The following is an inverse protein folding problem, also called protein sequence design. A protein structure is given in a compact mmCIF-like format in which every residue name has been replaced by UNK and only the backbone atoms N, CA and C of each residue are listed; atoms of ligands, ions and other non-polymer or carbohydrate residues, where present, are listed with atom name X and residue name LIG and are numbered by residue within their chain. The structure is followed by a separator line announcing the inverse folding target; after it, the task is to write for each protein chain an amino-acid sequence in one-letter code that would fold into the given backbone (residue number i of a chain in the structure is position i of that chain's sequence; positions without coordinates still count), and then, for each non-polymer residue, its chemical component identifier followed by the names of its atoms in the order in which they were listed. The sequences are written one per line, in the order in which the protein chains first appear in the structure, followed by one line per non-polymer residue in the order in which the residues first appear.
data_IF_508724959730
#
_entry.id   IF_508724959730
#
_cell.length_a   1.000
_cell.length_b   1.000
_cell.length_c   1.000
_cell.angle_alpha   90.00
_cell.angle_beta   90.00
_cell.angle_gamma   90.00
#
_symmetry.space_group_name_H-M   'P 1'
#
loop_
_entity.id
_entity.type
_entity.pdbx_description
1 polymer ?
#
# COMPACT_ATOMS: atom_id res chain seq x y z
N UNK A 1 4.88 19.05 -2.53
CA UNK A 1 5.43 17.56 -3.10
C UNK A 1 4.44 16.61 -2.73
N UNK A 2 3.33 15.91 -2.85
CA UNK A 2 2.94 14.98 -2.46
C UNK A 2 3.45 13.82 -2.40
N UNK A 3 3.71 13.21 -1.20
CA UNK A 3 4.43 11.95 -0.64
C UNK A 3 3.38 10.71 -1.21
N UNK A 4 4.42 9.42 -1.78
CA UNK A 4 2.93 8.65 -1.72
C UNK A 4 4.26 7.20 -1.34
N UNK A 5 3.52 6.11 -0.16
CA UNK A 5 4.06 5.29 -0.34
C UNK A 5 4.39 4.26 -1.43
N UNK A 6 5.69 4.14 -1.59
CA UNK A 6 6.00 3.33 -2.93
C UNK A 6 5.79 1.72 -2.60
N UNK A 7 4.79 1.25 -1.96
CA UNK A 7 4.31 -0.25 -1.59
C UNK A 7 2.92 -0.12 -1.51
N UNK A 8 1.97 0.66 -1.76
CA UNK A 8 0.66 1.01 -1.47
C UNK A 8 0.19 1.90 -1.99
N UNK A 9 1.09 3.11 -2.42
CA UNK A 9 0.10 4.16 -3.56
C UNK A 9 -0.43 5.19 -2.66
N UNK A 10 -0.81 4.50 -1.38
CA UNK A 10 -1.29 5.55 -0.34
C UNK A 10 -0.44 7.31 0.23
N UNK A 11 -1.11 7.84 0.29
CA UNK A 11 -0.58 9.72 0.53
C UNK A 11 0.09 9.29 2.11
N UNK A 12 1.29 9.82 1.82
CA UNK A 12 2.37 9.63 3.22
C UNK A 12 1.90 11.17 3.67
N UNK A 13 1.58 11.32 5.09
CA UNK A 13 1.60 11.98 5.67
C UNK A 13 2.57 11.97 6.83
N UNK A 14 2.59 13.30 7.79
CA UNK A 14 3.36 12.75 8.97
C UNK A 14 3.54 12.06 10.09
N UNK A 15 1.89 11.58 10.08
CA UNK A 15 1.02 10.48 10.96
C UNK A 15 0.73 9.36 10.54
N UNK A 16 1.69 8.94 9.05
CA UNK A 16 1.35 7.62 8.82
C UNK A 16 2.69 7.16 8.06
N UNK A 17 3.72 7.96 8.10
CA UNK A 17 5.09 7.91 8.06
C UNK A 17 5.43 6.85 8.51
N UNK A 18 6.47 5.65 7.73
CA UNK A 18 6.85 4.49 8.72
C UNK A 18 7.93 5.04 9.76
N UNK A 19 8.97 4.14 10.26
CA UNK A 19 10.08 4.02 11.20
C UNK A 19 10.67 3.51 10.46
N UNK A 20 12.53 4.15 10.32
CA UNK A 20 13.82 3.40 10.07
C UNK A 20 13.96 2.39 11.51
N UNK A 21 15.02 1.39 11.28
CA UNK A 21 15.51 1.05 12.70
C UNK A 21 16.12 2.02 13.48
N UNK A 22 16.46 3.18 13.45
CA UNK A 22 17.64 4.52 13.73
C UNK A 22 16.25 5.11 14.78
N UNK A 23 14.67 4.71 14.92
CA UNK A 23 13.82 5.63 15.12
C UNK A 23 13.33 6.72 14.32
N UNK A 24 13.88 7.29 12.87
CA UNK A 24 13.54 8.19 12.38
C UNK A 24 12.58 7.58 11.69
N UNK A 25 11.44 8.83 11.08
CA UNK A 25 10.76 8.70 9.98
C UNK A 25 10.87 8.25 8.42
N UNK A 26 10.30 7.67 8.01
CA UNK A 26 10.76 7.09 6.59
C UNK A 26 9.76 7.71 5.64
N UNK A 27 10.34 8.68 4.62
CA UNK A 27 9.88 9.80 3.62
C UNK A 27 8.77 8.71 2.40
N UNK A 28 9.22 7.87 2.33
CA UNK A 28 9.13 6.65 1.27
C UNK A 28 8.11 5.36 1.60
N UNK A 29 7.93 5.20 2.79
CA UNK A 29 7.06 4.10 3.18
C UNK A 29 6.01 4.69 4.37
N UNK A 30 4.53 4.19 4.41
CA UNK A 30 3.74 4.16 5.65
C UNK A 30 4.24 3.36 6.27
N UNK A 31 3.85 3.44 7.61
CA UNK A 31 3.65 2.52 8.87
C UNK A 31 3.10 1.30 9.01
N UNK A 32 1.92 1.62 7.90
CA UNK A 32 1.76 -0.21 7.63
C UNK A 32 2.21 -1.19 6.61
N UNK A 33 3.39 -0.46 5.96
CA UNK A 33 4.49 -0.99 5.41
C UNK A 33 5.45 -1.52 5.67
N UNK A 34 6.24 -0.56 6.29
CA UNK A 34 7.35 -0.01 6.86
C UNK A 34 7.48 -0.05 8.24
N UNK A 35 8.01 -0.78 9.35
CA UNK A 35 8.08 -0.16 10.60
C UNK A 35 8.91 -0.63 11.41
N UNK A 36 10.13 0.12 12.08
CA UNK A 36 10.94 -0.53 12.87
C UNK A 36 11.94 -0.68 11.98
N UNK A 37 12.68 0.00 11.12
CA UNK A 37 13.20 -1.10 10.15
C UNK A 37 13.23 -2.20 9.09
N UNK A 38 11.84 -2.67 9.90
CA UNK A 38 11.25 -3.91 8.87
C UNK A 38 10.39 -3.91 7.75
N UNK A 39 9.74 -4.37 6.72
CA UNK A 39 8.81 -4.44 6.44
C UNK A 39 8.01 -5.30 6.95
N UNK A 40 6.56 -4.76 7.04
CA UNK A 40 5.68 -5.58 7.49
C UNK A 40 4.95 -7.00 7.18
N UNK A 41 5.48 -7.44 5.73
CA UNK A 41 5.31 -8.31 4.91
C UNK A 41 6.51 -8.55 4.36
N UNK A 42 7.29 -9.22 4.80
CA UNK A 42 8.79 -9.27 4.48
C UNK A 42 9.02 -10.65 3.54
N UNK A 43 7.88 -11.39 3.23
CA UNK A 43 7.52 -12.18 2.31
C UNK A 43 7.16 -11.92 0.85
N UNK A 44 6.66 -11.00 0.87
CA UNK A 44 5.82 -10.03 -0.63
C UNK A 44 7.23 -9.83 -1.47
N UNK A 45 7.35 -10.82 -2.56
CA UNK A 45 8.47 -10.19 -3.32
C UNK A 45 7.08 -9.42 -4.36
N UNK A 46 8.32 -9.07 -5.49
CA UNK A 46 7.71 -7.73 -6.46
C UNK A 46 6.75 -8.76 -7.32
N UNK A 47 6.82 -9.73 -7.58
CA UNK A 47 5.80 -10.35 -7.92
C UNK A 47 4.61 -10.62 -6.98
N UNK A 48 4.71 -11.04 -6.09
CA UNK A 48 3.61 -10.95 -5.10
C UNK A 48 2.82 -9.58 -4.52
N UNK A 49 3.31 -8.88 -4.73
CA UNK A 49 2.55 -7.28 -4.88
C UNK A 49 1.82 -7.00 -6.48
N UNK A 50 2.55 -7.23 -7.68
CA UNK A 50 1.55 -7.37 -8.89
C UNK A 50 0.76 -8.14 -8.30
N UNK A 51 0.71 -9.70 -8.01
CA UNK A 51 -0.32 -10.86 -7.94
C UNK A 51 -1.47 -10.07 -7.18
N UNK A 52 -1.10 -9.08 -5.68
CA UNK A 52 -1.98 -8.53 -4.66
C UNK A 52 -2.64 -7.42 -6.09
N UNK A 53 -1.76 -6.73 -6.47
CA UNK A 53 -2.52 -5.72 -7.38
C UNK A 53 -3.85 -6.33 -8.76
N UNK A 54 -3.16 -7.26 -8.95
CA UNK A 54 -4.47 -7.55 -10.07
C UNK A 54 -5.70 -8.26 -9.64
N UNK A 55 -5.34 -9.46 -8.08
CA UNK A 55 -6.49 -9.68 -7.45
C UNK A 55 -7.76 -8.90 -6.98
N UNK A 56 -6.72 -7.54 -6.37
CA UNK A 56 -7.65 -6.25 -6.32
C UNK A 56 -8.41 -5.59 -7.53
N UNK A 57 -7.72 -5.83 -8.91
CA UNK A 57 -8.45 -4.89 -9.71
C UNK A 57 -9.46 -6.23 -10.56
N UNK A 58 -9.25 -7.54 -10.21
CA UNK A 58 -10.37 -8.78 -10.24
C UNK A 58 -11.66 -8.76 -9.68
N UNK A 59 -11.03 -8.06 -8.30
CA UNK A 59 -12.03 -8.10 -7.24
C UNK A 59 -13.23 -7.19 -6.91
N UNK A 60 -12.66 -6.02 -7.92
CA UNK A 60 -13.07 -4.84 -7.98
C UNK A 60 -14.13 -4.69 -8.51
N UNK A 61 -15.74 -5.23 -8.20
CA UNK A 61 -16.61 -5.27 -8.91
C UNK A 61 -17.30 -4.18 -9.05
N UNK A 62 -16.55 -3.13 -10.27
CA UNK A 62 -17.21 -2.35 -10.49
C UNK A 62 -18.53 -2.70 -11.93
N UNK A 63 -19.81 -3.13 -11.43
CA UNK A 63 -20.66 -3.13 -11.86
C UNK A 63 -22.04 -2.36 -11.82
N UNK A 64 -21.61 -1.24 -11.73
CA UNK A 64 -22.86 -0.11 -11.42
C UNK A 64 -23.82 -0.14 -12.39
N UNK A 65 -23.65 -1.24 -13.37
CA UNK A 65 -24.80 -1.65 -14.26
C UNK A 65 -25.53 -2.45 -14.08
N UNK A 66 -25.37 -3.38 -12.93
CA UNK A 66 -26.33 -4.55 -12.01
C UNK A 66 -27.44 -3.84 -11.36
N UNK A 67 -27.17 -2.37 -11.19
CA UNK A 67 -28.52 -2.08 -9.80
C UNK A 67 -29.90 -1.55 -11.15
N UNK A 68 -29.53 -1.17 -12.24
CA UNK A 68 -30.56 -0.94 -12.84
C UNK A 68 -31.48 -1.93 -13.98
N UNK A 69 -30.85 -2.69 -14.23
CA UNK A 69 -31.16 -4.22 -15.08
C UNK A 69 -31.62 -5.08 -14.64
N UNK A 70 -31.92 -5.18 -13.45
CA UNK A 70 -32.66 -6.42 -12.24
C UNK A 70 -33.73 -5.85 -11.79
#
# INVERSE_FOLDING_TARGET
MNKFCQSCGRPLTTTNAGTKANGDSSNYYCISCYQDGAFTDPTLTIDDIKAKGIKEIKQSKMNILKKYFC
#
